data_IF_902306701886
#
_entry.id   IF_902306701886
#
_cell.length_a   1.000
_cell.length_b   1.000
_cell.length_c   1.000
_cell.angle_alpha   90.00
_cell.angle_beta   90.00
_cell.angle_gamma   90.00
#
_symmetry.space_group_name_H-M   'P 1'
#
loop_
_entity.id
_entity.type
_entity.pdbx_description
1 polymer ?
#
# COMPACT_ATOMS: atom_id res chain seq x y z
N UNK A 1 7.57 8.92 -19.92
CA UNK A 1 7.89 8.58 -18.38
C UNK A 1 8.21 10.11 -17.97
N UNK A 2 8.63 10.61 -18.97
CA UNK A 2 9.28 12.38 -18.69
C UNK A 2 8.16 13.22 -17.81
N UNK A 3 6.94 13.45 -18.67
CA UNK A 3 5.72 14.19 -18.06
C UNK A 3 5.16 13.85 -16.76
N UNK A 4 5.59 12.46 -16.00
CA UNK A 4 4.67 11.80 -14.79
C UNK A 4 6.07 12.41 -14.26
N UNK A 5 7.37 12.38 -14.57
CA UNK A 5 8.62 12.23 -13.12
C UNK A 5 8.44 13.79 -12.94
N UNK A 6 8.26 14.80 -14.05
CA UNK A 6 8.28 16.84 -14.17
C UNK A 6 7.20 16.69 -13.13
N UNK A 7 5.60 16.04 -13.22
CA UNK A 7 4.58 16.34 -12.37
C UNK A 7 4.72 16.08 -10.97
N UNK A 8 5.59 14.92 -10.74
CA UNK A 8 5.79 14.64 -9.14
C UNK A 8 7.01 15.27 -8.84
N UNK A 9 8.07 16.07 -9.38
CA UNK A 9 8.67 17.04 -8.64
C UNK A 9 8.54 18.38 -8.70
N UNK A 10 7.07 18.57 -8.76
CA UNK A 10 5.95 19.79 -9.05
C UNK A 10 5.89 19.83 -6.95
N UNK A 11 5.92 20.75 -6.24
CA UNK A 11 5.03 20.85 -5.08
C UNK A 11 3.34 21.48 -5.43
N UNK A 12 2.82 20.41 -6.19
CA UNK A 12 1.64 20.96 -6.11
C UNK A 12 0.87 19.46 -6.02
N UNK A 13 0.20 19.56 -5.24
CA UNK A 13 -0.63 17.87 -4.94
C UNK A 13 -1.36 17.58 -6.03
N UNK A 14 -2.14 18.44 -6.85
CA UNK A 14 -3.45 18.23 -7.62
C UNK A 14 -2.65 17.54 -8.92
N UNK A 15 -0.96 18.13 -8.82
CA UNK A 15 -0.34 17.64 -10.03
C UNK A 15 0.26 16.28 -9.71
N UNK A 16 0.77 16.05 -8.49
CA UNK A 16 1.33 14.85 -7.97
C UNK A 16 0.42 13.70 -7.90
N UNK A 17 -1.08 13.90 -7.67
CA UNK A 17 -2.55 13.09 -7.87
C UNK A 17 -2.87 12.58 -9.14
N UNK A 18 -2.69 13.59 -10.30
CA UNK A 18 -3.49 13.59 -11.63
C UNK A 18 -1.89 12.14 -11.92
N UNK A 19 -0.46 12.74 -11.79
CA UNK A 19 0.23 11.74 -12.22
C UNK A 19 0.03 10.53 -12.01
N UNK A 20 0.17 10.44 -10.32
CA UNK A 20 0.11 9.21 -9.86
C UNK A 20 -1.22 8.34 -10.82
N UNK A 21 -2.74 9.09 -10.81
CA UNK A 21 -3.89 8.27 -11.12
C UNK A 21 -3.42 7.94 -12.97
N UNK A 22 -2.64 9.01 -13.90
CA UNK A 22 -2.67 8.49 -15.26
C UNK A 22 -1.59 7.46 -14.95
N UNK A 23 -0.88 6.89 -14.04
CA UNK A 23 0.15 6.03 -13.94
C UNK A 23 -0.38 4.85 -13.38
N UNK A 24 -1.49 4.75 -12.49
CA UNK A 24 -2.46 3.67 -12.51
C UNK A 24 -3.17 2.89 -13.51
N UNK A 25 -3.87 4.11 -14.04
CA UNK A 25 -4.96 3.69 -15.64
C UNK A 25 -3.29 2.69 -16.47
N UNK A 26 -2.26 3.69 -16.46
CA UNK A 26 -1.41 2.94 -17.52
C UNK A 26 -1.18 1.65 -16.93
N UNK A 27 -0.46 1.06 -15.55
CA UNK A 27 -0.05 0.33 -14.98
C UNK A 27 -1.74 -0.53 -15.67
N UNK A 28 -2.79 -0.52 -15.21
CA UNK A 28 -4.14 -1.38 -15.32
C UNK A 28 -4.12 -1.89 -16.96
N UNK A 29 -4.27 -0.65 -17.79
CA UNK A 29 -4.46 -0.94 -19.11
C UNK A 29 -3.62 -2.06 -19.84
N UNK A 30 -2.49 -2.14 -19.31
CA UNK A 30 -1.51 -3.23 -19.32
C UNK A 30 -1.60 -4.41 -19.41
N UNK A 31 -2.05 -4.49 -18.10
CA UNK A 31 -2.16 -5.53 -17.41
C UNK A 31 -3.27 -6.79 -17.97
N UNK A 32 -2.16 -7.93 -18.22
CA UNK A 32 -3.42 -9.01 -18.13
C UNK A 32 -3.62 -10.13 -17.18
N UNK A 33 -4.67 -11.04 -16.59
CA UNK A 33 -4.71 -11.07 -15.72
C UNK A 33 -4.27 -12.77 -15.77
N UNK A 34 -3.78 -13.56 -17.15
CA UNK A 34 -3.09 -14.97 -17.14
C UNK A 34 -1.64 -14.56 -16.82
N UNK A 35 -1.47 -13.42 -16.97
CA UNK A 35 0.02 -12.92 -16.69
C UNK A 35 0.48 -12.31 -15.73
N UNK A 36 -0.13 -12.57 -14.28
CA UNK A 36 0.40 -11.54 -13.56
C UNK A 36 1.60 -11.48 -13.02
N UNK A 37 2.01 -12.92 -12.47
CA UNK A 37 3.71 -13.13 -12.18
C UNK A 37 4.39 -12.55 -12.68
N UNK A 38 4.31 -12.51 -14.11
CA UNK A 38 5.61 -11.73 -14.99
C UNK A 38 5.37 -10.48 -14.93
N UNK A 39 4.10 -9.68 -15.17
CA UNK A 39 3.64 -8.32 -15.23
C UNK A 39 4.05 -8.05 -14.17
N UNK A 40 4.07 -8.24 -13.14
CA UNK A 40 4.46 -7.88 -11.21
C UNK A 40 6.40 -7.92 -11.50
N UNK A 41 6.79 -8.73 -12.17
CA UNK A 41 8.08 -8.65 -12.10
C UNK A 41 8.81 -7.67 -13.32
N UNK A 42 7.92 -7.62 -14.16
CA UNK A 42 8.77 -7.20 -15.71
C UNK A 42 8.00 -5.55 -15.88
N UNK A 43 6.87 -5.34 -15.37
CA UNK A 43 6.04 -4.07 -15.40
C UNK A 43 7.14 -3.02 -15.24
N UNK A 44 7.92 -2.02 -15.97
CA UNK A 44 8.56 -0.69 -15.85
C UNK A 44 7.31 0.34 -14.78
N UNK A 45 6.32 0.54 -15.19
CA UNK A 45 5.41 1.43 -14.44
C UNK A 45 5.13 1.39 -12.96
N UNK A 46 5.30 -0.06 -12.73
CA UNK A 46 4.62 -0.70 -11.55
C UNK A 46 6.14 -0.48 -10.71
N UNK A 47 6.70 -0.88 -11.49
CA UNK A 47 8.84 -0.65 -10.45
C UNK A 47 8.88 0.52 -10.13
N UNK A 48 8.08 1.79 -10.89
CA UNK A 48 8.51 3.04 -10.59
C UNK A 48 7.33 3.68 -9.87
N UNK A 49 6.35 2.83 -9.48
CA UNK A 49 5.40 3.38 -8.75
C UNK A 49 5.80 3.16 -6.63
N UNK A 50 6.65 1.56 -7.26
CA UNK A 50 6.74 1.00 -5.82
C UNK A 50 8.42 1.76 -5.74
N UNK A 51 9.10 2.14 -6.33
CA UNK A 51 10.48 3.08 -5.95
C UNK A 51 9.61 4.65 -5.50
N UNK A 52 8.39 4.84 -5.49
CA UNK A 52 8.09 6.41 -5.84
C UNK A 52 7.32 6.33 -4.48
N UNK A 53 7.01 5.06 -3.66
CA UNK A 53 6.42 5.23 -2.40
C UNK A 53 7.72 5.34 -1.38
N UNK A 54 9.17 5.40 -2.18
CA UNK A 54 10.01 5.64 -0.82
C UNK A 54 10.51 6.61 -1.34
N UNK A 55 9.91 7.85 -1.53
CA UNK A 55 10.27 9.41 -2.37
C UNK A 55 10.39 10.05 -0.53
N UNK A 56 11.30 11.17 -0.92
CA UNK A 56 11.52 11.85 -0.04
C UNK A 56 10.35 12.59 -0.01
N UNK A 57 9.39 13.11 -1.06
CA UNK A 57 8.41 13.66 -0.93
C UNK A 57 7.29 12.88 -0.15
N UNK A 58 6.89 13.64 0.68
CA UNK A 58 6.06 13.23 1.69
C UNK A 58 4.42 12.94 0.87
N UNK A 59 4.27 13.89 -0.11
CA UNK A 59 2.88 13.84 -1.10
C UNK A 59 3.11 12.69 -1.96
N UNK A 60 4.33 12.90 -2.50
CA UNK A 60 4.92 11.49 -3.68
C UNK A 60 4.41 10.70 -3.15
N UNK A 61 5.29 10.27 -2.11
CA UNK A 61 5.04 8.56 -0.79
C UNK A 61 4.31 8.34 -0.70
N UNK A 62 3.15 9.56 -0.07
CA UNK A 62 1.73 8.88 -0.45
C UNK A 62 0.40 8.48 -1.07
N UNK A 63 0.99 9.68 -1.88
CA UNK A 63 -0.14 8.71 -2.99
C UNK A 63 0.60 7.86 -4.19
N UNK A 64 1.60 7.41 -4.31
CA UNK A 64 2.50 6.45 -4.35
C UNK A 64 1.70 4.82 -3.89
N UNK A 65 1.96 5.06 -2.73
CA UNK A 65 1.40 3.99 -1.36
C UNK A 65 -0.08 3.94 -1.70
N UNK A 66 -0.42 4.40 -1.82
CA UNK A 66 -2.15 4.80 -1.95
C UNK A 66 -2.53 3.88 -3.53
N UNK A 67 -1.35 4.71 -4.44
CA UNK A 67 -2.05 3.71 -6.01
C UNK A 67 -1.24 2.55 -5.87
N UNK A 68 -0.92 1.80 -4.96
CA UNK A 68 -0.33 0.17 -4.75
C UNK A 68 -1.63 -0.28 -4.10
N UNK A 69 -2.30 0.54 -3.61
CA UNK A 69 -3.85 -0.35 -2.87
C UNK A 69 -4.66 -0.35 -3.66
N UNK A 70 -5.28 0.79 -4.86
CA UNK A 70 -5.92 0.90 -5.78
C UNK A 70 -5.42 0.02 -6.34
N UNK A 71 -4.22 -0.48 -7.32
CA UNK A 71 -3.93 -1.63 -7.96
C UNK A 71 -4.49 -3.06 -7.54
N UNK A 72 -4.79 -3.27 -6.31
CA UNK A 72 -5.31 -3.94 -5.57
C UNK A 72 -6.52 -4.37 -5.31
N UNK A 73 -7.59 -3.37 -5.52
CA UNK A 73 -8.61 -2.97 -5.60
C UNK A 73 -9.66 -3.08 -7.08
N UNK A 74 -8.04 -2.84 -8.14
CA UNK A 74 -8.61 -3.09 -9.44
C UNK A 74 -7.87 -4.57 -9.55
N UNK A 75 -7.55 -5.30 -9.02
CA UNK A 75 -7.75 -6.75 -9.28
C UNK A 75 -6.16 -6.79 -10.13
N UNK A 76 -5.54 -5.87 -9.95
CA UNK A 76 -4.01 -5.96 -10.83
C UNK A 76 -2.96 -6.52 -10.05
N UNK A 77 -3.13 -6.22 -8.60
CA UNK A 77 -1.99 -6.88 -7.78
C UNK A 77 -3.13 -7.73 -6.64
N UNK A 78 -2.35 -8.65 -6.29
CA UNK A 78 -2.41 -9.77 -5.09
C UNK A 78 -1.99 -9.05 -3.61
N UNK A 79 -3.18 -9.35 -2.93
CA UNK A 79 -2.99 -8.51 -1.33
C UNK A 79 -1.68 -8.93 -0.63
N UNK A 80 -1.92 -10.45 -1.10
CA UNK A 80 -0.40 -10.69 -0.34
C UNK A 80 0.87 -10.67 -0.80
N UNK A 81 1.21 -10.19 -1.97
CA UNK A 81 2.45 -9.70 -2.94
C UNK A 81 2.50 -8.27 -2.52
N UNK A 82 1.27 -7.47 -2.37
CA UNK A 82 1.64 -6.15 -2.09
C UNK A 82 2.41 -5.99 -0.97
N UNK A 83 1.54 -6.86 0.37
CA UNK A 83 1.84 -6.65 1.66
C UNK A 83 3.14 -6.92 1.63
N UNK A 84 3.97 -8.23 1.29
CA UNK A 84 5.21 -8.85 0.94
C UNK A 84 6.62 -7.25 0.16
N UNK A 85 6.00 -6.40 -0.65
CA UNK A 85 5.95 -5.43 -1.03
C UNK A 85 6.30 -4.27 -0.15
N UNK A 86 5.06 -3.96 0.93
CA UNK A 86 5.12 -2.74 1.49
C UNK A 86 5.84 -3.10 2.43
N UNK A 87 5.93 -4.16 3.05
CA UNK A 87 6.98 -4.48 4.57
C UNK A 87 8.66 -4.50 3.88
N UNK A 88 8.60 -4.70 2.61
CA UNK A 88 10.25 -4.38 1.86
C UNK A 88 10.51 -3.15 1.68
N UNK A 89 9.88 -1.97 1.80
CA UNK A 89 9.84 -0.91 1.71
C UNK A 89 10.33 -0.04 2.78
N UNK A 90 9.88 -0.30 4.43
CA UNK A 90 10.04 0.06 5.55
C UNK A 90 11.79 0.55 5.89
N UNK A 91 13.26 -0.39 5.15
CA UNK A 91 14.20 0.00 5.74
C UNK A 91 14.43 1.37 4.89
N UNK A 92 13.53 1.76 3.55
CA UNK A 92 14.04 2.82 2.97
C UNK A 92 12.71 3.94 2.84
N UNK A 93 11.55 4.15 3.78
CA UNK A 93 10.86 5.04 3.54
C UNK A 93 11.72 5.99 4.35
N UNK A 94 11.02 7.10 3.85
CA UNK A 94 11.04 8.68 4.60
C UNK A 94 9.55 8.91 5.23
N UNK A 95 8.34 8.43 5.02
CA UNK A 95 7.25 8.86 4.79
C UNK A 95 6.46 7.30 5.76
N UNK A 96 7.01 7.00 7.27
CA UNK A 96 5.95 5.74 7.79
C UNK A 96 4.14 5.93 8.14
N UNK A 97 4.09 6.58 8.22
CA UNK A 97 2.69 7.17 7.50
C UNK A 97 1.87 6.50 6.57
N UNK A 98 2.68 6.75 5.31
CA UNK A 98 1.82 6.46 3.96
C UNK A 98 2.45 4.73 4.10
N UNK A 99 3.27 4.01 4.64
CA UNK A 99 3.44 2.64 4.70
C UNK A 99 2.63 2.33 5.64
N UNK A 100 2.40 2.68 6.58
CA UNK A 100 1.16 2.38 7.80
C UNK A 100 -0.24 2.50 7.69
N UNK A 101 -0.07 3.72 6.65
CA UNK A 101 -2.02 3.56 6.10
C UNK A 101 -2.21 2.37 5.12
N UNK A 102 -1.09 2.46 3.99
CA UNK A 102 -1.20 0.81 3.42
C UNK A 102 -1.54 -0.46 3.64
N UNK A 103 -0.34 -0.64 4.62
CA UNK A 103 -0.51 -1.62 5.33
C UNK A 103 -2.43 -2.34 5.67
N UNK A 104 -2.46 -1.19 6.73
CA UNK A 104 -4.09 -1.17 6.82
C UNK A 104 -5.15 -1.62 5.92
N UNK A 105 -5.00 -0.34 4.91
CA UNK A 105 -5.78 -0.98 3.65
C UNK A 105 -5.93 -2.14 3.47
N UNK A 106 -4.61 -2.97 3.12
CA UNK A 106 -4.04 -3.89 2.71
C UNK A 106 -5.23 -5.21 3.68
N UNK A 107 -4.89 -4.99 5.04
CA UNK A 107 -5.28 -5.93 6.39
C UNK A 107 -6.92 -5.75 6.26
N UNK A 108 -7.16 -4.51 5.93
CA UNK A 108 -8.71 -4.33 5.24
C UNK A 108 -9.40 -5.13 4.49
N UNK A 109 -8.62 -5.12 3.35
CA UNK A 109 -9.20 -5.19 1.84
C UNK A 109 -9.21 -7.49 2.01
N UNK A 110 -8.10 -7.71 3.36
CA UNK A 110 -7.86 -9.42 3.55
C UNK A 110 -9.06 -9.36 4.45
N UNK A 111 -8.86 -9.14 5.55
CA UNK A 111 -10.29 -9.47 6.77
C UNK A 111 -11.30 -9.03 5.52
N UNK A 112 -11.82 -8.52 4.56
CA UNK A 112 -13.12 -8.43 3.98
C UNK A 112 -13.22 -9.66 2.93
N UNK A 113 -11.61 -10.28 2.25
CA UNK A 113 -11.76 -11.38 1.70
C UNK A 113 -12.30 -12.75 2.19
N UNK A 114 -11.87 -12.48 3.86
CA UNK A 114 -12.04 -14.00 4.66
C UNK A 114 -13.64 -13.37 5.37
N UNK A 115 -13.99 -12.95 5.53
CA UNK A 115 -15.63 -12.86 6.05
C UNK A 115 -16.39 -13.64 5.35
N UNK A 116 -17.10 -14.62 5.84
CA UNK A 116 -17.75 -15.76 5.58
C UNK A 116 -18.77 -15.38 6.54
N UNK A 117 -20.10 -15.06 6.12
CA UNK A 117 -21.37 -15.05 6.48
C UNK A 117 -21.61 -16.35 7.08
N UNK A 118 -22.19 -15.83 8.49
CA UNK A 118 -22.51 -16.77 9.52
C UNK A 118 -21.24 -17.97 10.35
N UNK A 119 -20.30 -16.75 9.88
CA UNK A 119 -18.87 -17.75 10.41
C UNK A 119 -18.11 -16.84 11.53
N UNK A 120 -17.64 -16.80 12.80
CA UNK A 120 -16.84 -16.65 13.46
C UNK A 120 -15.14 -15.90 12.63
N UNK A 121 -14.63 -14.32 12.25
CA UNK A 121 -13.08 -14.55 12.06
C UNK A 121 -12.28 -14.99 12.99
N UNK A 122 -11.67 -15.57 12.01
CA UNK A 122 -10.52 -16.43 12.51
C UNK A 122 -9.15 -15.47 12.42
N UNK A 123 -8.71 -14.54 13.29
CA UNK A 123 -7.14 -14.40 12.95
C UNK A 123 -6.12 -14.83 12.52
N UNK A 124 -5.92 -14.76 11.19
CA UNK A 124 -4.48 -15.22 10.49
C UNK A 124 -2.95 -15.07 11.25
N UNK A 125 -2.84 -14.23 12.03
CA UNK A 125 -1.66 -13.28 12.16
C UNK A 125 -1.37 -14.16 14.20
N UNK A 126 -0.13 -14.66 14.41
CA UNK A 126 0.09 -15.13 15.52
C UNK A 126 1.52 -13.24 16.23
N UNK A 127 1.66 -13.91 17.28
CA UNK A 127 3.11 -12.87 17.83
C UNK A 127 4.46 -13.46 16.95
N UNK A 128 4.36 -14.77 16.09
CA UNK A 128 5.71 -15.53 15.72
C UNK A 128 5.52 -15.66 14.36
N UNK A 129 4.69 -16.85 13.60
CA UNK A 129 4.54 -16.56 12.48
C UNK A 129 3.04 -17.20 12.11
N UNK A 130 2.78 -17.02 11.00
CA UNK A 130 2.61 -15.15 10.26
C UNK A 130 2.52 -14.30 11.50
N UNK A 131 3.57 -13.60 11.30
CA UNK A 131 3.54 -12.39 12.12
C UNK A 131 2.44 -10.78 11.74
N UNK A 132 2.07 -10.13 12.69
CA UNK A 132 1.00 -9.28 12.25
C UNK A 132 1.83 -8.07 11.52
N UNK A 133 1.42 -7.04 10.91
CA UNK A 133 2.23 -6.43 9.85
C UNK A 133 3.03 -5.29 10.94
N UNK A 134 1.99 -4.81 11.27
CA UNK A 134 2.26 -3.53 12.35
C UNK A 134 3.43 -4.10 13.35
N UNK A 135 3.04 -5.59 13.84
CA UNK A 135 4.28 -5.93 14.91
C UNK A 135 5.58 -5.79 14.20
N UNK A 136 5.65 -6.65 13.26
CA UNK A 136 6.88 -6.61 12.15
C UNK A 136 7.35 -5.04 12.13
N UNK A 137 6.41 -4.03 11.97
CA UNK A 137 7.16 -2.25 11.28
C UNK A 137 7.54 -1.70 12.77
N UNK A 138 6.73 -2.22 13.94
CA UNK A 138 6.75 -2.09 15.55
C UNK A 138 8.62 -2.81 15.33
N UNK A 139 8.79 -3.30 15.17
CA UNK A 139 10.30 -4.27 15.64
C UNK A 139 11.51 -3.57 14.57
N UNK A 140 10.61 -3.47 13.79
CA UNK A 140 12.30 -2.52 12.55
C UNK A 140 12.51 -0.82 12.98
N UNK A 141 11.49 -0.30 13.46
CA UNK A 141 11.66 1.17 13.90
C UNK A 141 10.58 1.39 14.92
N UNK A 142 10.83 1.73 16.57
CA UNK A 142 10.03 1.29 17.66
C UNK A 142 9.66 3.20 17.42
N UNK A 143 10.14 3.94 16.77
CA UNK A 143 9.47 5.74 16.90
C UNK A 143 8.26 5.82 16.14
N UNK A 144 8.35 4.83 15.53
CA UNK A 144 6.60 4.82 15.38
C UNK A 144 5.73 4.47 16.06
N UNK A 145 5.95 3.88 17.28
CA UNK A 145 4.54 3.24 17.72
C UNK A 145 3.46 4.51 18.05
N UNK A 146 3.21 5.63 17.77
CA UNK A 146 2.33 6.68 17.83
C UNK A 146 1.50 6.59 16.73
N UNK A 147 2.20 6.68 15.49
CA UNK A 147 1.75 6.24 14.38
C UNK A 147 0.66 4.98 14.08
N UNK A 148 1.85 3.98 14.81
CA UNK A 148 0.59 2.78 14.61
C UNK A 148 -1.30 2.54 15.67
N UNK A 149 -0.29 3.48 16.57
CA UNK A 149 -1.28 3.50 17.41
C UNK A 149 -2.81 4.43 17.31
N UNK A 150 -2.29 5.62 16.44
CA UNK A 150 -3.30 6.64 15.88
C UNK A 150 -4.01 5.92 14.65
N UNK A 151 -3.07 4.63 13.65
CA UNK A 151 -3.85 4.32 12.30
C UNK A 151 -5.19 3.21 13.08
N UNK A 152 -4.52 2.16 14.98
CA UNK A 152 -5.18 1.34 14.93
C UNK A 152 -7.07 2.39 15.81
N UNK A 153 -6.43 3.37 16.61
CA UNK A 153 -7.64 4.32 17.03
C UNK A 153 -8.47 4.58 15.71
N UNK A 154 -7.84 5.15 14.66
CA UNK A 154 -8.85 5.36 13.50
C UNK A 154 -9.35 4.46 12.96
N UNK A 155 -9.01 3.07 12.84
CA UNK A 155 -9.70 1.45 12.52
C UNK A 155 -10.52 1.50 13.56
N UNK A 156 -11.15 1.24 14.86
CA UNK A 156 -11.08 1.19 15.95
C UNK A 156 -12.86 2.19 15.77
N UNK A 157 -12.73 2.95 15.52
CA UNK A 157 -13.52 4.22 15.73
C UNK A 157 -14.08 5.27 14.41
N UNK A 158 -14.19 4.47 13.25
CA UNK A 158 -14.44 4.89 12.05
C UNK A 158 -15.89 4.21 11.90
N UNK A 159 -16.16 5.40 11.43
CA UNK A 159 -18.20 5.93 11.46
C UNK A 159 -18.75 4.26 10.63
N UNK A 160 -18.19 3.80 10.14
CA UNK A 160 -18.41 2.20 9.24
C UNK A 160 -18.91 1.36 10.07
N UNK A 161 -18.01 1.43 11.25
CA UNK A 161 -17.81 0.43 12.08
C UNK A 161 -18.70 -0.07 13.16
N UNK A 162 -19.03 1.64 13.64
CA UNK A 162 -20.16 1.75 14.79
C UNK A 162 -21.75 1.79 14.52
#
# INVERSE_FOLDING_TARGET
MDEIEYKLNTNNSVLIVNAIDKLILTIKSKFKPGERQKFVLENEELKFLREKCSSKDNMVSLTACQGLLALVELGVLEIAHTMSTVVTLIPSTHNYSAIISTMAGLLILDLKSRLIPGQPYKCQFSMRSPQHPFITILQKNKDIEDNVIAQMHALCTHPEYM
#
